data_IF_760575860320
#
_entry.id   IF_760575860320
#
_cell.length_a   1.000
_cell.length_b   1.000
_cell.length_c   1.000
_cell.angle_alpha   90.00
_cell.angle_beta   90.00
_cell.angle_gamma   90.00
#
_symmetry.space_group_name_H-M   'P 1'
#
loop_
_entity.id
_entity.type
_entity.pdbx_description
1 polymer ?
#
# COMPACT_ATOMS: atom_id res chain seq x y z
N UNK A 1 7.58 -10.15 -18.32
CA UNK A 1 8.02 -8.43 -18.04
C UNK A 1 5.99 -8.67 -16.65
N UNK A 2 6.37 -8.50 -15.73
CA UNK A 2 5.06 -8.21 -14.82
C UNK A 2 4.75 -7.23 -15.00
N UNK A 3 3.57 -6.50 -15.31
CA UNK A 3 2.58 -5.48 -15.69
C UNK A 3 2.17 -4.82 -14.54
N UNK A 4 3.00 -4.24 -13.65
CA UNK A 4 2.46 -3.85 -12.05
C UNK A 4 1.06 -2.55 -12.96
N UNK A 5 -0.12 -2.94 -11.96
CA UNK A 5 -0.85 -1.80 -12.02
C UNK A 5 -0.70 -0.08 -11.39
N UNK A 6 -0.81 0.49 -12.73
CA UNK A 6 -0.49 1.67 -12.41
C UNK A 6 -0.07 2.45 -11.36
N UNK A 7 -1.38 2.53 -10.23
CA UNK A 7 -1.26 2.72 -9.42
C UNK A 7 -0.04 2.59 -7.86
N UNK A 8 0.52 0.99 -8.85
CA UNK A 8 1.48 0.91 -7.91
C UNK A 8 2.70 1.70 -7.82
N UNK A 9 3.10 2.04 -9.27
CA UNK A 9 4.48 2.44 -9.53
C UNK A 9 4.64 3.54 -9.27
N UNK A 10 3.56 4.56 -9.49
CA UNK A 10 3.09 5.83 -8.59
C UNK A 10 3.85 5.75 -6.99
N UNK A 11 3.15 5.25 -6.69
CA UNK A 11 3.44 4.95 -4.94
C UNK A 11 4.81 4.67 -4.83
N UNK A 12 5.43 3.36 -5.24
CA UNK A 12 7.20 3.40 -5.31
C UNK A 12 7.85 4.56 -5.50
N UNK A 13 7.74 5.16 -6.82
CA UNK A 13 8.40 6.28 -6.54
C UNK A 13 8.20 7.17 -5.81
N UNK A 14 7.03 7.77 -5.84
CA UNK A 14 6.56 8.99 -5.01
C UNK A 14 7.10 8.73 -3.51
N UNK A 15 7.24 7.40 -2.94
CA UNK A 15 7.65 7.06 -1.48
C UNK A 15 8.81 6.64 -1.56
N UNK A 16 9.49 6.77 -2.40
CA UNK A 16 11.05 5.77 -2.65
C UNK A 16 11.27 4.79 -1.46
N UNK A 17 10.09 3.88 -2.67
CA UNK A 17 9.88 2.45 -2.08
C UNK A 17 10.85 1.42 -3.37
N UNK A 18 10.95 0.07 -2.93
CA UNK A 18 11.97 -0.74 -3.53
C UNK A 18 11.22 -1.76 -3.48
N UNK A 19 11.88 -2.90 -4.39
CA UNK A 19 11.34 -4.16 -4.15
C UNK A 19 10.11 -4.90 -3.45
N UNK A 20 8.93 -4.82 -4.41
CA UNK A 20 7.68 -4.96 -3.86
C UNK A 20 7.53 -6.18 -4.40
N UNK A 21 6.97 -7.63 -3.60
CA UNK A 21 6.55 -8.67 -3.46
C UNK A 21 5.32 -8.43 -2.79
N UNK A 22 4.29 -8.97 -3.60
CA UNK A 22 2.96 -9.40 -3.33
C UNK A 22 2.88 -10.05 -2.06
N UNK A 23 1.60 -9.97 -1.34
CA UNK A 23 1.41 -10.80 0.54
C UNK A 23 0.75 -10.62 0.05
N UNK A 24 -0.85 -9.87 0.02
CA UNK A 24 -2.14 -10.42 -0.20
C UNK A 24 -3.08 -9.83 -1.02
N UNK A 25 -4.23 -10.13 -1.31
CA UNK A 25 -4.93 -9.61 -2.09
C UNK A 25 -6.52 -9.94 -1.77
N UNK A 26 -7.41 -8.45 -1.31
CA UNK A 26 -8.78 -8.99 -0.69
C UNK A 26 -9.69 -8.05 -2.15
N UNK A 27 -11.15 -8.12 -1.78
CA UNK A 27 -12.13 -7.54 -2.83
C UNK A 27 -11.48 -6.58 -2.42
N UNK A 28 -11.07 -5.65 -1.72
CA UNK A 28 -11.03 -3.82 -1.24
C UNK A 28 -9.73 -3.52 -1.19
N UNK A 29 -8.45 -4.68 -1.50
CA UNK A 29 -6.88 -4.19 -1.38
C UNK A 29 -6.04 -5.19 -1.77
N UNK A 30 -4.83 -4.50 -2.91
CA UNK A 30 -3.74 -5.40 -2.95
C UNK A 30 -2.43 -5.11 -2.17
N UNK A 31 -2.28 -5.80 -1.43
CA UNK A 31 -0.81 -6.19 0.03
C UNK A 31 0.75 -6.23 -0.57
N UNK A 32 1.53 -5.23 -0.40
CA UNK A 32 3.01 -5.86 -0.74
C UNK A 32 3.74 -5.44 0.46
N UNK A 33 4.51 -6.34 0.41
CA UNK A 33 5.92 -6.22 1.14
C UNK A 33 6.71 -5.58 0.57
N UNK A 34 7.29 -4.21 0.77
CA UNK A 34 8.39 -3.15 0.17
C UNK A 34 9.36 -2.99 1.03
N UNK A 35 10.37 -2.01 0.65
CA UNK A 35 11.72 -1.70 1.16
C UNK A 35 11.66 -0.49 1.50
N UNK A 36 11.89 0.28 2.44
CA UNK A 36 11.77 1.50 2.77
C UNK A 36 13.47 2.13 3.52
N UNK A 37 14.40 2.33 3.05
CA UNK A 37 15.61 2.84 4.03
C UNK A 37 15.71 1.72 4.69
N UNK A 38 15.84 0.95 3.91
CA UNK A 38 16.79 -0.82 4.24
C UNK A 38 15.78 -1.68 5.46
N UNK A 39 14.38 -1.34 5.75
CA UNK A 39 13.36 -1.67 6.40
C UNK A 39 12.24 -2.00 5.46
N UNK A 40 12.23 -3.27 6.16
CA UNK A 40 10.56 -3.94 5.34
C UNK A 40 9.62 -3.52 5.77
N UNK A 41 8.41 -2.57 5.08
CA UNK A 41 7.13 -1.97 5.38
C UNK A 41 5.84 -2.76 4.89
N UNK A 42 4.99 -2.65 4.70
CA UNK A 42 3.46 -3.22 4.38
C UNK A 42 3.11 -1.63 3.48
N UNK A 43 2.63 -1.86 2.06
CA UNK A 43 2.23 -0.98 1.52
C UNK A 43 0.70 -2.01 1.21
N UNK A 44 -0.06 -0.96 0.83
CA UNK A 44 -1.45 -1.50 1.13
C UNK A 44 -2.51 -0.52 0.26
N UNK A 45 -2.57 -1.19 -1.09
CA UNK A 45 -3.43 0.08 -1.85
C UNK A 45 -4.76 -0.54 -2.05
N UNK A 46 -5.63 0.46 -1.41
CA UNK A 46 -7.23 0.20 -1.61
C UNK A 46 -7.95 0.42 -2.96
N UNK A 47 -8.71 -0.35 -2.79
CA UNK A 47 -9.52 -0.47 -4.49
C UNK A 47 -10.29 0.67 -4.29
N UNK A 48 -10.88 0.71 -5.60
CA UNK A 48 -12.01 1.96 -5.33
C UNK A 48 -13.45 1.34 -4.52
N UNK A 49 -13.76 0.29 -4.51
CA UNK A 49 -14.55 -0.51 -3.88
C UNK A 49 -14.30 -0.63 -1.59
N UNK A 50 -13.11 -0.43 -1.40
CA UNK A 50 -12.83 -0.33 0.24
C UNK A 50 -13.15 0.93 0.21
N UNK A 51 -14.22 1.52 0.31
CA UNK A 51 -14.47 3.16 0.91
C UNK A 51 -14.43 2.90 2.22
N UNK A 52 -14.90 1.40 3.12
CA UNK A 52 -14.38 1.81 4.69
C UNK A 52 -13.22 1.79 5.05
N UNK A 53 -12.49 0.94 3.85
CA UNK A 53 -11.10 0.80 4.63
C UNK A 53 -10.13 2.15 4.94
N UNK A 54 -10.56 3.11 3.91
CA UNK A 54 -10.49 4.73 4.10
C UNK A 54 -10.58 5.44 4.91
N UNK A 55 -11.50 5.17 5.58
CA UNK A 55 -12.06 5.94 7.17
C UNK A 55 -11.28 5.18 8.41
N UNK A 56 -10.67 3.79 7.75
CA UNK A 56 -9.66 3.44 9.04
C UNK A 56 -8.33 3.85 9.01
N UNK A 57 -7.80 4.26 7.37
CA UNK A 57 -6.63 4.66 8.02
C UNK A 57 -6.58 6.46 7.86
N UNK A 58 -7.62 6.68 7.45
CA UNK A 58 -7.61 8.15 7.73
C UNK A 58 -7.91 8.70 9.70
N UNK A 59 -8.68 7.23 10.35
CA UNK A 59 -8.87 7.43 11.50
C UNK A 59 -7.41 7.30 12.21
N UNK A 60 -6.21 6.04 11.95
CA UNK A 60 -5.67 5.85 12.77
C UNK A 60 -4.28 7.43 12.45
N UNK A 61 -4.47 7.89 11.52
CA UNK A 61 -3.76 9.32 11.57
C UNK A 61 -4.52 10.02 12.39
N UNK A 62 -5.61 10.35 12.86
CA UNK A 62 -6.44 11.27 13.41
C UNK A 62 -6.06 10.66 15.31
N UNK A 63 -5.65 9.63 15.19
CA UNK A 63 -5.60 9.12 16.96
C UNK A 63 -4.03 8.59 17.33
N UNK A 64 -2.88 9.45 16.22
CA UNK A 64 -1.36 9.18 16.05
C UNK A 64 -0.75 7.50 16.43
N UNK A 65 -2.02 6.95 15.57
CA UNK A 65 -1.90 5.55 15.17
C UNK A 65 -0.36 5.24 14.25
N UNK A 66 0.25 5.10 14.24
CA UNK A 66 1.56 4.26 13.75
C UNK A 66 1.50 2.80 13.50
#
# INVERSE_FOLDING_TARGET
MTTFDPPLERYLAAWHLSDPHPLAQTPTSHIYTVTHEHTTVVLKLISPYGVEERVGAVALRHFDGH
#
